data_IF_038832785182
#
_entry.id   IF_038832785182
#
_cell.length_a   1.000
_cell.length_b   1.000
_cell.length_c   1.000
_cell.angle_alpha   90.00
_cell.angle_beta   90.00
_cell.angle_gamma   90.00
#
_symmetry.space_group_name_H-M   'P 1'
#
loop_
_entity.id
_entity.type
_entity.pdbx_description
1 polymer ?
#
# COMPACT_ATOMS: atom_id res chain seq x y z
N UNK A 1 6.55 -30.40 9.78
CA UNK A 1 5.74 -29.60 10.73
C UNK A 1 5.59 -27.92 9.52
N UNK A 2 4.90 -27.77 9.11
CA UNK A 2 4.67 -26.71 8.38
C UNK A 2 4.72 -25.63 10.05
N UNK A 3 5.16 -24.57 9.96
CA UNK A 3 5.00 -23.62 10.41
C UNK A 3 3.47 -22.74 10.81
N UNK A 4 2.99 -22.55 11.81
CA UNK A 4 1.14 -22.27 12.12
C UNK A 4 1.16 -20.87 11.18
N UNK A 5 1.24 -21.11 9.62
CA UNK A 5 1.38 -19.79 9.07
C UNK A 5 -0.04 -19.16 9.20
N UNK A 6 -0.31 -17.96 9.91
CA UNK A 6 -1.67 -17.09 9.61
C UNK A 6 -2.21 -17.22 11.31
N UNK A 7 -1.62 -17.92 12.06
CA UNK A 7 -2.25 -18.29 13.83
C UNK A 7 -2.05 -16.99 14.63
N UNK A 8 -3.38 -16.43 14.82
CA UNK A 8 -3.25 -15.15 16.24
C UNK A 8 -3.78 -15.52 17.24
N UNK A 9 -2.94 -15.62 18.75
CA UNK A 9 -4.12 -15.79 20.11
C UNK A 9 -3.94 -14.67 20.49
N UNK A 10 -5.18 -14.37 20.95
CA UNK A 10 -5.38 -12.71 21.45
C UNK A 10 -5.56 -13.88 23.58
N UNK A 11 -4.70 -13.29 24.57
CA UNK A 11 -4.75 -13.44 26.08
C UNK A 11 -5.51 -12.70 26.59
N UNK A 12 -6.63 -13.30 27.25
CA UNK A 12 -7.43 -12.53 27.90
C UNK A 12 -6.96 -12.49 29.69
N UNK A 13 -7.17 -11.20 30.19
CA UNK A 13 -6.60 -11.46 31.83
C UNK A 13 -7.13 -12.77 32.33
N UNK A 14 -8.47 -13.29 31.57
CA UNK A 14 -9.47 -14.22 33.02
C UNK A 14 -9.24 -15.42 32.23
N UNK A 15 -8.09 -15.77 31.65
CA UNK A 15 -7.43 -16.88 31.15
C UNK A 15 -7.72 -17.41 29.61
N UNK A 16 -9.23 -17.00 29.38
CA UNK A 16 -10.02 -17.70 27.84
C UNK A 16 -9.01 -16.79 26.71
N UNK A 17 -8.31 -17.78 26.07
CA UNK A 17 -8.00 -17.41 24.73
C UNK A 17 -8.71 -17.48 23.83
N UNK A 18 -8.45 -16.39 22.59
CA UNK A 18 -9.30 -16.20 21.53
C UNK A 18 -8.09 -16.31 20.10
N UNK A 19 -8.58 -17.21 19.09
CA UNK A 19 -7.65 -17.93 18.19
C UNK A 19 -8.66 -17.00 17.18
N UNK A 20 -7.59 -16.63 16.18
CA UNK A 20 -7.56 -16.04 14.90
C UNK A 20 -6.85 -16.83 13.58
N UNK A 21 -7.44 -16.93 12.59
CA UNK A 21 -6.56 -17.56 11.42
C UNK A 21 -6.64 -16.53 9.75
N UNK A 22 -5.41 -16.04 9.67
CA UNK A 22 -5.23 -15.00 8.79
C UNK A 22 -4.67 -15.38 7.44
N UNK A 23 -4.91 -14.86 6.30
CA UNK A 23 -3.59 -15.49 5.56
C UNK A 23 -2.02 -15.46 5.67
N UNK A 24 -2.00 -14.12 6.30
CA UNK A 24 -0.33 -13.97 6.90
C UNK A 24 -0.53 -13.88 8.15
N UNK A 25 0.50 -14.04 9.44
CA UNK A 25 0.73 -13.49 10.71
C UNK A 25 2.04 -13.19 11.13
N UNK A 26 2.47 -12.00 11.16
CA UNK A 26 3.63 -11.55 11.28
C UNK A 26 4.37 -10.93 12.71
N UNK A 27 4.88 -11.25 13.64
CA UNK A 27 5.01 -11.39 14.95
C UNK A 27 6.26 -9.98 15.00
N UNK A 28 6.77 -9.55 16.01
CA UNK A 28 7.46 -8.83 16.40
C UNK A 28 8.87 -8.40 15.76
N UNK A 29 9.16 -9.55 15.32
CA UNK A 29 10.36 -9.69 14.58
C UNK A 29 10.38 -9.97 12.98
N UNK A 30 9.50 -9.38 12.46
CA UNK A 30 8.90 -9.62 11.10
C UNK A 30 9.45 -8.38 10.54
N UNK A 31 9.49 -8.18 9.07
CA UNK A 31 10.23 -6.88 8.62
C UNK A 31 9.41 -6.87 7.47
N UNK A 32 9.50 -5.06 6.76
CA UNK A 32 8.74 -4.77 5.26
C UNK A 32 9.09 -5.24 4.22
N UNK A 33 10.14 -6.37 4.30
CA UNK A 33 10.76 -7.23 2.89
C UNK A 33 9.43 -8.23 3.06
N UNK A 34 9.40 -9.03 4.33
CA UNK A 34 8.81 -10.48 4.40
C UNK A 34 7.46 -10.33 4.14
N UNK A 35 6.38 -8.95 4.53
CA UNK A 35 5.47 -8.80 4.62
C UNK A 35 5.13 -8.45 2.60
N UNK A 36 6.29 -7.82 2.61
CA UNK A 36 5.76 -7.35 0.95
C UNK A 36 6.06 -8.52 0.20
N UNK A 37 7.14 -9.26 0.47
CA UNK A 37 7.23 -10.67 -0.83
C UNK A 37 6.04 -11.58 -0.73
N UNK A 38 5.51 -11.76 0.93
CA UNK A 38 4.44 -13.02 1.32
C UNK A 38 3.32 -12.62 0.81
N UNK A 39 2.84 -11.51 0.62
CA UNK A 39 1.21 -10.85 0.61
C UNK A 39 1.40 -9.87 -0.57
N UNK A 40 2.23 -9.17 -0.11
CA UNK A 40 1.94 -7.55 -1.47
C UNK A 40 2.35 -7.71 -2.53
N UNK A 41 3.64 -8.87 -3.22
CA UNK A 41 4.14 -8.61 -4.36
C UNK A 41 3.01 -9.25 -5.31
N UNK A 42 2.61 -10.63 -4.70
CA UNK A 42 1.52 -11.07 -6.27
C UNK A 42 0.52 -9.79 -6.06
N UNK A 43 -0.12 -9.10 -5.54
CA UNK A 43 -0.60 -8.17 -5.97
C UNK A 43 -0.12 -6.85 -7.21
N UNK A 44 0.99 -6.47 -6.77
CA UNK A 44 1.66 -5.47 -7.48
C UNK A 44 1.72 -6.34 -8.99
N UNK A 45 1.55 -7.72 -9.08
CA UNK A 45 2.46 -7.80 -10.59
C UNK A 45 0.88 -8.16 -10.84
N UNK A 46 -0.41 -8.59 -10.83
CA UNK A 46 -1.46 -8.34 -11.14
C UNK A 46 -1.75 -6.66 -11.63
N UNK A 47 -1.14 -5.87 -10.77
CA UNK A 47 -1.43 -4.24 -11.34
C UNK A 47 -0.41 -3.96 -12.71
N UNK A 48 0.46 -4.86 -12.80
CA UNK A 48 0.99 -4.81 -13.85
C UNK A 48 0.68 -5.14 -15.17
N UNK A 49 -0.34 -6.49 -14.83
CA UNK A 49 -0.36 -6.87 -15.59
C UNK A 49 -2.57 -6.11 -16.47
N UNK A 50 -2.68 -5.31 -15.67
CA UNK A 50 -3.59 -4.53 -16.35
C UNK A 50 -4.90 -4.81 -14.68
N UNK A 51 -5.09 -4.79 -13.86
CA UNK A 51 -5.82 -5.09 -12.60
C UNK A 51 -5.56 -4.29 -11.81
N UNK A 52 -6.80 -3.73 -11.22
CA UNK A 52 -7.22 -3.12 -9.94
C UNK A 52 -6.39 -3.58 -8.88
N UNK A 53 -5.33 -3.35 -7.93
CA UNK A 53 -5.04 -3.58 -6.51
C UNK A 53 -4.97 -2.65 -5.81
N UNK A 54 -5.22 -2.73 -3.91
CA UNK A 54 -5.53 -1.82 -3.26
C UNK A 54 -4.84 -2.04 -2.14
N UNK A 55 -4.23 -1.94 -1.25
CA UNK A 55 -3.64 -2.15 -0.21
C UNK A 55 -3.80 -0.98 1.01
N UNK A 56 -4.50 -1.23 2.35
CA UNK A 56 -4.85 -0.61 2.92
C UNK A 56 -4.08 -0.78 4.39
N UNK A 57 -4.10 -0.56 5.09
CA UNK A 57 -3.25 -0.29 6.68
C UNK A 57 -4.45 -0.25 7.79
N UNK A 58 -4.84 -1.02 8.35
CA UNK A 58 -5.65 -0.71 9.93
C UNK A 58 -5.56 -1.02 11.03
N UNK A 59 -5.74 -0.22 12.11
CA UNK A 59 -5.57 -0.45 13.55
C UNK A 59 -5.27 0.55 14.49
N UNK A 60 -5.65 0.49 15.43
CA UNK A 60 -5.37 1.69 16.32
C UNK A 60 -4.45 3.06 16.37
N UNK A 61 -4.38 3.82 17.00
CA UNK A 61 -3.48 4.47 16.89
C UNK A 61 -2.35 3.85 17.86
N UNK A 62 -1.42 4.30 17.04
CA UNK A 62 0.09 3.82 17.44
C UNK A 62 0.56 2.43 17.10
N UNK A 63 -0.33 1.81 16.07
CA UNK A 63 -0.03 0.25 15.75
C UNK A 63 0.70 0.10 15.00
N UNK A 64 1.37 0.93 14.63
CA UNK A 64 2.63 0.83 13.28
C UNK A 64 1.45 0.66 11.57
N UNK A 65 0.66 1.66 11.51
CA UNK A 65 0.13 1.58 10.01
C UNK A 65 0.56 2.49 9.41
N UNK A 66 1.16 3.51 9.45
CA UNK A 66 2.29 4.46 8.74
C UNK A 66 3.63 3.83 8.65
N UNK A 67 3.89 2.84 10.02
CA UNK A 67 5.54 2.05 9.51
C UNK A 67 4.98 1.18 8.75
N UNK A 68 4.30 0.37 8.79
CA UNK A 68 3.71 -0.76 6.99
C UNK A 68 3.96 -0.27 5.67
N UNK A 69 2.97 0.95 5.97
CA UNK A 69 2.63 1.87 4.36
C UNK A 69 4.24 2.41 4.44
N UNK A 70 4.73 3.40 4.92
CA UNK A 70 6.41 3.54 4.59
C UNK A 70 7.21 3.52 4.96
N UNK A 71 7.56 2.91 6.09
CA UNK A 71 8.85 2.33 6.54
C UNK A 71 9.82 2.87 6.89
N UNK A 72 10.78 2.50 7.04
CA UNK A 72 12.22 3.35 7.13
C UNK A 72 13.22 3.74 6.17
N UNK A 73 13.14 4.71 5.31
CA UNK A 73 14.14 4.37 3.94
C UNK A 73 15.40 3.93 3.84
N UNK A 74 16.32 4.20 4.85
CA UNK A 74 17.82 3.93 5.25
C UNK A 74 17.76 2.75 5.69
N UNK A 75 16.53 2.05 6.27
CA UNK A 75 17.08 0.45 6.42
C UNK A 75 16.44 -0.28 5.59
N UNK A 76 17.11 -1.23 4.49
CA UNK A 76 16.63 -1.88 3.15
C UNK A 76 15.44 -3.03 3.81
N UNK A 77 15.43 -3.24 4.71
CA UNK A 77 14.46 -4.22 5.26
C UNK A 77 13.47 -4.05 5.74
N UNK A 78 13.35 -2.33 6.55
CA UNK A 78 12.77 -2.05 7.17
C UNK A 78 11.61 -1.04 5.94
N UNK A 79 11.85 -0.83 4.85
CA UNK A 79 11.28 -0.06 4.06
C UNK A 79 9.39 -0.43 3.85
N UNK A 80 8.79 -0.13 3.83
CA UNK A 80 7.31 0.34 3.85
C UNK A 80 7.11 -0.89 2.68
N UNK A 81 5.28 -1.01 2.43
CA UNK A 81 5.27 -1.16 1.10
C UNK A 81 5.17 -0.27 0.00
N UNK A 82 4.71 0.90 0.10
CA UNK A 82 4.49 2.09 -0.70
C UNK A 82 6.01 2.37 -1.74
N UNK A 83 7.24 2.17 -0.81
CA UNK A 83 8.26 2.66 -1.55
C UNK A 83 8.66 1.29 -2.64
N UNK A 84 8.76 0.24 -2.17
CA UNK A 84 9.09 -1.37 -2.54
C UNK A 84 7.90 -1.53 -3.97
N UNK A 85 6.28 -0.94 -3.67
CA UNK A 85 5.80 -1.21 -4.61
C UNK A 85 6.59 -0.08 -6.20
N UNK A 86 6.88 1.06 -5.97
CA UNK A 86 8.08 1.95 -6.83
C UNK A 86 8.93 1.14 -7.07
N UNK A 87 9.81 0.55 -6.43
CA UNK A 87 10.84 -0.06 -7.03
C UNK A 87 10.51 -1.29 -8.16
N UNK A 88 9.46 -1.62 -7.30
CA UNK A 88 9.06 -3.35 -8.58
C UNK A 88 8.01 -2.98 -9.83
N UNK A 89 7.35 -2.01 -9.56
CA UNK A 89 6.41 -1.24 -10.99
C UNK A 89 8.28 -0.33 -11.86
N UNK A 90 9.12 -0.33 -11.64
CA UNK A 90 9.99 0.69 -12.18
C UNK A 90 10.87 -0.23 -12.74
N UNK A 91 11.17 -2.14 -11.71
CA UNK A 91 11.99 -2.81 -12.12
C UNK A 91 11.43 -3.81 -13.13
N UNK A 92 9.94 -4.04 -12.85
CA UNK A 92 8.91 -4.61 -14.35
C UNK A 92 9.15 -4.07 -15.46
N UNK A 93 9.07 -2.79 -15.50
CA UNK A 93 8.74 -1.46 -16.11
C UNK A 93 10.30 -1.38 -17.17
N UNK A 94 11.37 -1.69 -16.51
CA UNK A 94 12.86 -1.74 -17.21
C UNK A 94 13.14 -2.87 -17.95
N UNK A 95 12.46 -4.37 -17.04
CA UNK A 95 13.08 -5.36 -17.98
C UNK A 95 12.21 -6.07 -19.07
N UNK A 96 11.03 -5.67 -19.10
CA UNK A 96 9.99 -5.96 -20.17
C UNK A 96 9.68 -4.92 -21.37
N UNK A 97 10.86 -5.35 -23.01
CA UNK A 97 11.01 -5.14 -23.72
C UNK A 97 9.93 -4.51 -24.91
N UNK A 98 8.90 -5.35 -24.60
CA UNK A 98 7.42 -6.08 -25.47
C UNK A 98 6.00 -4.93 -25.31
N UNK A 99 6.22 -4.13 -24.31
CA UNK A 99 5.01 -3.91 -23.88
C UNK A 99 5.95 -1.98 -23.15
N UNK A 100 5.24 -0.94 -23.97
CA UNK A 100 5.32 0.57 -23.91
C UNK A 100 4.30 0.89 -21.86
N UNK A 101 5.01 1.01 -21.09
CA UNK A 101 4.51 1.60 -19.54
C UNK A 101 4.45 3.28 -19.86
N UNK A 102 3.51 3.50 -18.93
CA UNK A 102 3.17 5.33 -18.77
C UNK A 102 2.89 5.13 -17.25
N UNK A 103 3.55 5.45 -16.46
CA UNK A 103 3.39 5.38 -14.68
C UNK A 103 2.71 6.95 -14.18
N UNK A 104 1.60 6.94 -13.71
CA UNK A 104 1.40 8.40 -13.11
C UNK A 104 1.35 8.16 -11.30
N UNK A 105 1.55 9.20 -10.72
CA UNK A 105 0.95 8.99 -9.14
C UNK A 105 0.30 10.51 -8.71
N UNK A 106 -0.69 9.97 -8.08
CA UNK A 106 -1.44 10.62 -7.52
C UNK A 106 -1.94 10.34 -6.21
N UNK A 107 -1.76 11.91 -5.17
CA UNK A 107 -1.86 11.60 -3.29
C UNK A 107 -2.64 12.41 -2.84
N UNK A 108 -3.64 11.89 -2.08
CA UNK A 108 -4.76 12.20 -1.66
C UNK A 108 -4.09 12.31 0.07
N UNK A 109 -5.08 13.23 1.15
CA UNK A 109 -6.08 12.69 2.46
C UNK A 109 -7.18 13.50 2.37
N UNK A 110 -8.05 12.25 3.00
CA UNK A 110 -9.61 12.45 3.44
C UNK A 110 -8.95 13.11 5.19
N UNK A 111 -9.43 14.55 5.32
CA UNK A 111 -9.05 14.89 6.56
C UNK A 111 -10.38 15.92 6.37
N UNK A 112 -10.71 15.18 7.86
CA UNK A 112 -12.40 15.79 8.67
C UNK A 112 -13.64 15.68 7.08
N UNK A 113 -14.05 14.68 6.91
CA UNK A 113 -14.63 14.57 5.54
C UNK A 113 -14.39 15.74 4.17
N UNK A 114 -13.12 15.98 4.56
CA UNK A 114 -12.71 16.47 2.94
C UNK A 114 -11.55 15.96 2.16
N UNK A 115 -11.63 15.69 0.91
CA UNK A 115 -10.55 15.04 0.14
C UNK A 115 -9.96 16.50 -0.44
N UNK A 116 -8.43 16.51 0.07
CA UNK A 116 -7.43 17.17 -0.22
C UNK A 116 -6.44 16.19 -0.97
N UNK A 117 -5.48 17.39 -2.20
CA UNK A 117 -4.62 16.93 -2.93
C UNK A 117 -3.10 17.28 -2.51
N UNK A 118 -2.37 16.37 -1.55
CA UNK A 118 -1.38 16.26 -1.32
C UNK A 118 0.03 16.75 -2.17
N UNK A 119 -0.40 16.78 -3.57
CA UNK A 119 0.66 16.93 -4.97
C UNK A 119 0.62 18.38 -5.48
N UNK A 120 -1.16 18.45 -5.42
CA UNK A 120 -1.48 19.97 -5.97
C UNK A 120 -0.95 21.01 -5.65
N UNK A 121 -1.41 22.84 -6.13
CA UNK A 121 -1.01 23.53 -5.78
C UNK A 121 -1.17 24.35 -4.44
N UNK A 122 -2.53 23.81 -4.56
CA UNK A 122 -3.24 24.22 -3.12
C UNK A 122 -3.91 23.35 -2.42
N UNK A 123 -3.14 22.44 -1.35
CA UNK A 123 -3.39 21.50 -0.75
C UNK A 123 -4.55 21.88 0.63
N UNK A 124 -4.70 22.81 0.44
CA UNK A 124 -6.05 23.59 1.15
C UNK A 124 -7.51 23.25 0.21
N UNK A 125 -7.44 23.61 -1.05
CA UNK A 125 -8.63 23.62 -1.39
C UNK A 125 -9.25 22.13 -1.60
N UNK A 126 -10.89 21.61 -1.13
CA UNK A 126 -11.60 20.67 -0.82
C UNK A 126 -11.25 20.16 -2.35
N UNK A 127 -11.60 18.73 -2.82
CA UNK A 127 -11.78 18.17 -3.74
C UNK A 127 -12.77 17.47 -3.91
N UNK A 128 -14.04 17.48 -4.95
CA UNK A 128 -15.08 16.41 -4.70
C UNK A 128 -15.33 15.20 -5.59
N UNK A 129 -15.98 14.55 -4.89
CA UNK A 129 -16.00 12.90 -5.34
C UNK A 129 -17.43 12.88 -6.55
N UNK A 130 -16.68 12.36 -7.82
CA UNK A 130 -17.56 12.00 -8.50
C UNK A 130 -17.86 10.45 -9.09
N UNK A 131 -18.50 10.12 -10.24
CA UNK A 131 -18.93 8.77 -10.23
C UNK A 131 -19.44 8.73 -11.72
N UNK A 132 -18.71 7.83 -12.64
CA UNK A 132 -18.68 8.05 -13.68
C UNK A 132 -18.90 6.49 -14.16
N UNK A 133 -19.89 6.17 -15.34
CA UNK A 133 -20.28 4.80 -15.48
C UNK A 133 -18.77 3.46 -15.81
N UNK A 134 -17.86 3.91 -16.52
CA UNK A 134 -16.57 3.00 -16.82
C UNK A 134 -15.37 3.46 -15.53
N UNK A 135 -15.10 4.21 -15.24
CA UNK A 135 -14.53 4.54 -14.35
C UNK A 135 -14.68 4.51 -12.65
N UNK A 136 -16.05 3.92 -12.28
CA UNK A 136 -16.43 4.40 -10.55
C UNK A 136 -16.08 5.27 -10.34
N UNK A 137 -16.32 5.52 -8.67
CA UNK A 137 -15.83 6.49 -8.04
C UNK A 137 -14.28 7.26 -8.17
N UNK A 138 -14.07 8.20 -8.27
CA UNK A 138 -13.13 9.40 -8.46
C UNK A 138 -13.15 10.66 -8.05
N UNK A 139 -11.73 11.53 -7.73
CA UNK A 139 -11.73 12.70 -6.91
C UNK A 139 -11.44 13.57 -8.48
N UNK A 140 -12.56 14.70 -8.36
CA UNK A 140 -12.49 16.02 -9.97
C UNK A 140 -11.22 16.47 -9.14
N UNK A 141 -10.24 16.57 -10.23
CA UNK A 141 -9.37 17.88 -9.90
C UNK A 141 -7.98 17.45 -9.24
N UNK A 142 -7.86 15.74 -9.56
CA UNK A 142 -7.03 15.58 -8.53
C UNK A 142 -5.85 15.50 -9.41
N UNK A 143 -4.58 15.88 -8.82
CA UNK A 143 -3.72 16.33 -9.71
C UNK A 143 -2.63 14.76 -10.11
N UNK A 144 -2.66 14.39 -11.96
CA UNK A 144 -1.82 13.82 -12.20
C UNK A 144 -0.64 13.54 -12.57
N UNK A 145 0.92 12.97 -11.70
CA UNK A 145 2.13 13.48 -11.79
C UNK A 145 2.69 11.96 -12.64
N UNK A 146 3.35 12.39 -13.60
CA UNK A 146 4.07 11.52 -14.73
C UNK A 146 5.33 11.34 -13.97
N UNK A 147 5.27 9.91 -13.67
CA UNK A 147 6.78 9.14 -13.02
C UNK A 147 7.48 8.78 -14.10
N UNK A 148 8.62 8.96 -14.27
CA UNK A 148 9.68 8.23 -15.32
C UNK A 148 10.86 7.10 -14.61
N UNK A 149 11.08 7.38 -12.96
CA UNK A 149 12.19 6.94 -12.51
C UNK A 149 11.38 6.62 -11.02
N UNK A 150 12.16 5.94 -10.56
CA UNK A 150 12.05 6.03 -8.89
C UNK A 150 12.76 7.18 -8.20
N UNK A 151 12.59 7.89 -7.58
CA UNK A 151 13.34 8.56 -6.81
C UNK A 151 14.82 8.41 -6.47
N UNK A 152 15.64 8.63 -6.35
CA UNK A 152 17.35 8.52 -5.80
C UNK A 152 17.64 8.70 -4.54
#
# INVERSE_FOLDING_TARGET
MTPNVGQVTLLSGDGANKDFTFDGAYFMDSTGEQIYNDIVFPLVENVIEGYNGTVFAYGQTGSGKTFSMQGVDNLPAQRGVIPRAFDHIFTATATTENVKFLVHCSYLEIYNEEVRDLLGTDNKQKLEIKEHADRGVYVAGLSMHVCHDVPA
#
